data_IF_043401413662
#
_entry.id   IF_043401413662
#
_cell.length_a   1.000
_cell.length_b   1.000
_cell.length_c   1.000
_cell.angle_alpha   90.00
_cell.angle_beta   90.00
_cell.angle_gamma   90.00
#
_symmetry.space_group_name_H-M   'P 1'
#
loop_
_entity.id
_entity.type
_entity.pdbx_description
1 polymer ?
#
# COMPACT_ATOMS: atom_id res chain seq x y z
N UNK A 1 23.62 15.54 10.86
CA UNK A 1 22.50 16.08 10.21
C UNK A 1 21.72 17.22 10.99
N UNK A 2 22.15 17.56 12.14
CA UNK A 2 21.36 18.64 13.20
C UNK A 2 21.92 20.04 12.68
N UNK A 3 23.06 20.31 12.02
CA UNK A 3 23.76 21.35 11.23
C UNK A 3 22.71 21.77 10.17
N UNK A 4 22.06 20.68 9.19
CA UNK A 4 21.96 20.86 7.72
C UNK A 4 20.56 21.40 7.30
N UNK A 5 19.93 21.24 8.60
CA UNK A 5 18.03 21.42 8.70
C UNK A 5 18.13 23.32 9.38
N UNK A 6 17.34 23.71 8.17
CA UNK A 6 16.92 25.26 8.57
C UNK A 6 16.28 25.55 9.73
N UNK A 7 15.23 24.13 9.65
CA UNK A 7 14.38 23.93 11.27
C UNK A 7 14.66 23.05 11.47
N UNK A 8 14.70 22.86 13.44
CA UNK A 8 14.46 22.07 14.22
C UNK A 8 13.21 20.99 13.85
N UNK A 9 12.26 21.69 13.50
CA UNK A 9 10.96 20.80 13.62
C UNK A 9 10.27 21.33 12.26
N UNK A 10 9.58 20.50 11.52
CA UNK A 10 8.82 20.36 10.65
C UNK A 10 7.70 20.09 11.11
N UNK A 11 6.54 20.94 11.40
CA UNK A 11 5.54 20.86 12.33
C UNK A 11 4.31 20.74 10.84
N UNK A 12 3.52 19.31 11.24
CA UNK A 12 2.68 19.78 9.99
C UNK A 12 1.09 20.87 9.36
N UNK A 13 1.60 21.85 10.67
CA UNK A 13 1.02 23.37 10.44
C UNK A 13 1.52 23.96 9.13
N UNK A 14 3.04 23.58 8.74
CA UNK A 14 3.19 24.22 7.46
C UNK A 14 2.29 23.64 5.79
N UNK A 15 1.45 22.68 6.16
CA UNK A 15 0.72 21.79 5.08
C UNK A 15 -0.95 22.24 5.73
N UNK A 16 -1.16 23.08 6.87
CA UNK A 16 -2.50 23.29 7.23
C UNK A 16 -2.70 24.15 7.04
N UNK A 17 -4.09 25.03 6.81
CA UNK A 17 -4.79 26.34 6.86
C UNK A 17 -4.30 27.01 7.90
N UNK A 18 -3.99 28.26 7.64
CA UNK A 18 -3.26 28.86 8.99
C UNK A 18 -4.75 28.94 9.99
N UNK A 19 -4.01 29.32 11.35
CA UNK A 19 -4.91 28.74 12.75
C UNK A 19 -5.55 27.29 12.60
N UNK A 20 -5.16 26.38 11.77
CA UNK A 20 -5.87 25.06 12.21
C UNK A 20 -5.75 24.70 13.62
N UNK A 21 -5.97 24.06 13.92
CA UNK A 21 -5.54 23.20 15.34
C UNK A 21 -6.03 21.91 14.90
N UNK A 22 -4.27 21.57 14.69
CA UNK A 22 -4.41 20.15 14.22
C UNK A 22 -4.26 18.95 15.60
N UNK A 23 -4.95 17.91 15.42
CA UNK A 23 -5.33 16.97 16.29
C UNK A 23 -4.79 15.79 15.58
N UNK A 24 -4.56 14.63 16.23
CA UNK A 24 -4.17 13.91 15.61
C UNK A 24 -5.82 12.83 15.88
N UNK A 25 -6.48 11.90 15.16
CA UNK A 25 -7.55 11.57 15.14
C UNK A 25 -7.23 9.90 14.35
N UNK A 26 -6.88 8.93 15.22
CA UNK A 26 -7.09 8.03 14.75
C UNK A 26 -8.38 7.05 14.29
N UNK A 27 -9.35 7.85 14.71
CA UNK A 27 -10.69 6.88 14.52
C UNK A 27 -11.29 6.34 13.48
N UNK A 28 -11.01 7.55 12.46
CA UNK A 28 -10.98 7.04 10.81
C UNK A 28 -10.83 6.06 9.99
N UNK A 29 -8.70 5.81 10.77
CA UNK A 29 -8.43 5.11 9.89
C UNK A 29 -8.33 3.63 10.80
N UNK A 30 -9.04 3.86 11.89
CA UNK A 30 -9.04 2.64 12.99
C UNK A 30 -10.49 1.98 11.81
N UNK A 31 -11.83 2.99 11.85
CA UNK A 31 -13.04 2.76 11.00
C UNK A 31 -12.72 1.55 9.29
N UNK A 32 -11.52 2.39 8.89
CA UNK A 32 -10.98 1.62 7.75
C UNK A 32 -10.33 0.54 7.57
N UNK A 33 -9.43 0.32 8.56
CA UNK A 33 -9.14 -1.27 8.75
C UNK A 33 -10.04 -1.91 9.25
N UNK A 34 -11.05 -1.49 10.34
CA UNK A 34 -12.04 -2.76 10.55
C UNK A 34 -12.70 -2.86 9.56
N UNK A 35 -13.02 -2.20 8.40
CA UNK A 35 -13.85 -2.31 7.11
C UNK A 35 -13.17 -3.35 6.90
N UNK A 36 -11.61 -2.83 6.45
CA UNK A 36 -11.01 -3.51 5.31
C UNK A 36 -11.08 -5.30 5.67
N UNK A 37 -10.59 -5.26 7.09
CA UNK A 37 -10.44 -6.27 7.66
C UNK A 37 -11.56 -7.10 7.67
N UNK A 38 -12.97 -6.95 7.60
CA UNK A 38 -13.84 -7.71 7.30
C UNK A 38 -14.48 -7.72 5.64
N UNK A 39 -14.67 -6.78 4.93
CA UNK A 39 -15.10 -6.94 4.04
C UNK A 39 -13.90 -6.60 2.45
N UNK A 40 -12.53 -6.50 2.76
CA UNK A 40 -11.68 -6.04 2.24
C UNK A 40 -11.39 -7.12 0.92
N UNK A 41 -12.08 -7.85 0.26
CA UNK A 41 -12.09 -8.79 -0.56
C UNK A 41 -11.82 -8.43 -2.33
N UNK A 42 -10.74 -9.24 -2.80
CA UNK A 42 -10.56 -9.32 -4.36
C UNK A 42 -9.81 -7.50 -4.33
N UNK A 43 -8.84 -7.44 -3.37
CA UNK A 43 -7.95 -6.15 -3.28
C UNK A 43 -6.58 -6.55 -3.29
N UNK A 44 -5.31 -6.21 -3.75
CA UNK A 44 -3.86 -6.22 -4.69
C UNK A 44 -3.15 -5.15 -3.85
N UNK A 45 -2.47 -5.55 -2.62
CA UNK A 45 -1.88 -4.58 -1.89
C UNK A 45 -0.47 -4.75 -2.38
N UNK A 46 0.27 -3.85 -3.02
CA UNK A 46 1.50 -4.01 -3.38
C UNK A 46 2.56 -2.66 -2.94
N UNK A 47 3.66 -3.20 -2.06
CA UNK A 47 4.68 -2.42 -1.31
C UNK A 47 5.96 -3.00 -1.54
N UNK A 48 6.81 -2.05 -1.26
CA UNK A 48 8.10 -1.72 -1.62
C UNK A 48 8.87 -2.44 -0.22
N UNK A 49 10.19 -3.35 0.49
CA UNK A 49 10.38 -3.36 1.83
C UNK A 49 11.25 -2.55 2.51
N UNK A 50 11.84 -1.52 1.34
CA UNK A 50 12.55 -1.00 1.43
C UNK A 50 11.49 0.87 1.84
N UNK A 51 10.62 0.77 1.19
CA UNK A 51 9.35 1.94 1.25
C UNK A 51 9.35 2.25 2.77
N UNK A 52 9.79 3.49 2.86
CA UNK A 52 9.30 3.99 4.22
C UNK A 52 7.62 4.35 4.53
N UNK A 53 6.85 4.37 3.63
CA UNK A 53 5.75 4.25 3.96
C UNK A 53 5.09 3.14 3.80
N UNK A 54 5.37 1.37 4.21
CA UNK A 54 5.40 0.86 4.47
C UNK A 54 5.20 0.41 5.91
N UNK A 55 5.33 1.17 6.83
CA UNK A 55 4.57 1.65 8.09
C UNK A 55 3.30 1.64 8.17
N UNK A 56 2.58 2.17 7.19
CA UNK A 56 0.95 2.42 7.17
C UNK A 56 0.28 1.32 6.60
N UNK A 57 1.19 -0.06 5.89
CA UNK A 57 0.77 -1.34 5.17
C UNK A 57 -0.07 -1.89 5.98
N UNK A 58 -1.46 -2.27 5.31
CA UNK A 58 -2.35 -3.02 5.65
C UNK A 58 -2.65 -4.64 5.15
N UNK A 59 -2.02 -5.27 6.51
CA UNK A 59 -1.78 -6.99 6.29
C UNK A 59 -3.29 -7.77 6.23
N UNK A 60 -3.52 -7.90 5.48
CA UNK A 60 -4.97 -8.28 5.26
C UNK A 60 -5.30 -9.70 6.17
N UNK A 61 -6.56 -9.62 6.79
CA UNK A 61 -6.10 -10.99 7.50
C UNK A 61 -6.52 -12.10 6.67
N UNK A 62 -6.53 -13.41 6.43
CA UNK A 62 -7.64 -14.95 6.06
C UNK A 62 -8.55 -14.96 5.93
N UNK A 63 -9.51 -13.96 6.51
CA UNK A 63 -11.15 -14.29 6.22
C UNK A 63 -11.03 -13.81 5.40
N UNK A 64 -10.55 -12.17 4.31
CA UNK A 64 -10.49 -11.96 3.52
C UNK A 64 -9.62 -11.93 1.96
N UNK A 65 -10.70 -12.84 1.35
CA UNK A 65 -10.03 -12.62 0.03
C UNK A 65 -9.26 -12.08 -0.69
N UNK A 66 -8.21 -11.24 0.02
CA UNK A 66 -6.88 -10.30 -0.48
C UNK A 66 -5.44 -10.74 -0.92
N UNK A 67 -5.13 -10.08 -1.50
CA UNK A 67 -3.35 -10.52 -2.05
C UNK A 67 -2.41 -9.17 -1.59
N UNK A 68 -1.68 -9.51 -0.77
CA UNK A 68 -0.47 -9.03 -0.58
C UNK A 68 0.68 -9.11 -0.81
N UNK A 69 1.59 -8.27 -1.44
CA UNK A 69 2.66 -8.60 -2.33
C UNK A 69 3.81 -7.53 -1.50
N UNK A 70 4.67 -8.25 -1.18
CA UNK A 70 6.01 -7.11 -0.82
C UNK A 70 7.11 -7.49 -1.67
N UNK A 71 7.55 -6.15 -2.03
CA UNK A 71 8.51 -6.61 -3.53
C UNK A 71 9.95 -6.67 -2.43
N UNK A 72 10.98 -7.78 -2.48
CA UNK A 72 12.37 -7.71 -1.77
C UNK A 72 12.80 -6.50 -1.98
N UNK A 73 13.81 -5.72 -1.30
CA UNK A 73 14.47 -4.80 -1.61
C UNK A 73 13.72 -3.48 -2.54
N UNK A 74 12.35 -3.47 -2.88
CA UNK A 74 11.70 -2.41 -3.44
C UNK A 74 11.44 -1.43 -3.04
N UNK A 75 11.22 -0.57 -3.44
CA UNK A 75 11.18 1.10 -2.59
C UNK A 75 9.26 1.44 -2.91
N UNK A 76 9.56 2.84 -2.80
CA UNK A 76 8.16 3.75 -3.34
C UNK A 76 7.80 3.34 -4.64
N UNK A 77 8.66 2.71 -5.77
CA UNK A 77 8.86 3.37 -7.40
C UNK A 77 8.09 1.65 -7.28
N UNK A 78 8.22 0.71 -6.41
CA UNK A 78 7.37 -0.66 -6.96
C UNK A 78 6.00 -1.07 -7.56
N UNK A 79 5.95 -1.52 -8.41
CA UNK A 79 4.70 -1.49 -9.83
C UNK A 79 4.59 -3.08 -9.88
N UNK A 80 3.70 -2.98 -10.63
CA UNK A 80 3.32 -4.78 -10.93
C UNK A 80 4.44 -5.19 -12.15
N UNK A 81 4.92 -4.65 -13.15
CA UNK A 81 6.29 -4.35 -14.06
C UNK A 81 7.45 -4.57 -13.47
N UNK A 82 7.70 -3.91 -12.15
CA UNK A 82 8.74 -4.36 -11.82
C UNK A 82 9.27 -5.23 -10.67
N UNK A 83 7.88 -6.03 -10.58
CA UNK A 83 8.41 -7.87 -9.90
C UNK A 83 8.64 -8.33 -9.75
N UNK A 84 9.00 -9.50 -9.45
CA UNK A 84 9.87 -10.47 -10.06
C UNK A 84 8.83 -11.33 -10.85
N UNK A 85 8.62 -12.93 -11.77
CA UNK A 85 7.65 -13.09 -12.35
C UNK A 85 7.35 -14.12 -11.74
N UNK A 86 7.61 -14.53 -10.71
CA UNK A 86 6.41 -15.40 -9.72
C UNK A 86 5.57 -14.83 -9.31
N UNK A 87 5.58 -13.34 -8.56
CA UNK A 87 4.98 -12.34 -7.77
C UNK A 87 3.97 -11.58 -8.99
N UNK A 88 4.44 -11.48 -9.82
CA UNK A 88 3.58 -11.39 -11.56
C UNK A 88 2.45 -12.18 -11.67
N UNK A 89 2.65 -13.52 -11.94
CA UNK A 89 1.59 -14.73 -11.97
C UNK A 89 1.13 -14.86 -10.76
N UNK A 90 1.54 -14.31 -9.30
CA UNK A 90 0.48 -14.59 -8.59
C UNK A 90 -0.78 -13.68 -8.70
N UNK A 91 -0.57 -12.58 -8.91
CA UNK A 91 -1.57 -11.42 -9.05
C UNK A 91 -2.48 -12.01 -10.46
N UNK A 92 -1.57 -12.43 -11.38
CA UNK A 92 -2.34 -12.63 -12.06
C UNK A 92 -3.48 -14.04 -12.38
N UNK A 93 -3.06 -15.10 -11.26
CA UNK A 93 -4.04 -16.04 -10.45
C UNK A 93 -4.46 -15.50 -10.13
N UNK A 94 -4.41 -14.43 -9.12
CA UNK A 94 -5.67 -13.48 -8.27
C UNK A 94 -7.04 -12.96 -9.10
N UNK A 95 -6.26 -12.10 -10.26
CA UNK A 95 -7.73 -12.00 -10.58
C UNK A 95 -8.15 -12.47 -12.08
N UNK A 96 -7.40 -14.02 -12.74
CA UNK A 96 -8.40 -14.66 -13.17
C UNK A 96 -9.34 -15.50 -12.04
N UNK A 97 -8.94 -15.53 -10.72
CA UNK A 97 -10.27 -16.19 -9.79
C UNK A 97 -10.96 -15.43 -9.44
N UNK A 98 -10.93 -14.33 -9.34
CA UNK A 98 -11.82 -13.31 -9.09
C UNK A 98 -12.83 -12.64 -10.06
N UNK A 99 -12.29 -12.88 -10.99
CA UNK A 99 -13.02 -12.34 -12.61
C UNK A 99 -13.66 -13.88 -13.43
N UNK A 100 -13.24 -14.86 -12.90
CA UNK A 100 -13.92 -16.29 -13.71
C UNK A 100 -13.51 -15.98 -14.97
N UNK A 101 -12.17 -15.42 -15.09
CA UNK A 101 -12.00 -15.48 -16.82
C UNK A 101 -10.19 -15.35 -17.28
N UNK A 102 -9.85 -16.14 -18.05
CA UNK A 102 -8.31 -16.71 -18.22
C UNK A 102 -7.93 -14.91 -18.79
N UNK A 103 -6.67 -14.78 -18.10
CA UNK A 103 -6.17 -13.14 -18.38
C UNK A 103 -4.96 -13.35 -19.30
N UNK A 104 -4.89 -12.94 -20.69
CA UNK A 104 -3.51 -13.10 -20.91
C UNK A 104 -2.51 -12.17 -20.33
N UNK A 105 -1.31 -12.81 -19.99
CA UNK A 105 -0.30 -12.28 -18.89
C UNK A 105 0.70 -11.12 -20.03
N UNK A 106 0.38 -11.40 -21.38
CA UNK A 106 0.98 -9.98 -22.67
C UNK A 106 0.73 -8.85 -22.23
N UNK A 107 -0.80 -8.29 -22.00
CA UNK A 107 -0.50 -6.55 -21.62
C UNK A 107 -0.34 -6.20 -20.49
N UNK A 108 -0.29 -7.08 -19.47
CA UNK A 108 0.30 -6.65 -17.73
C UNK A 108 1.60 -6.60 -17.54
N UNK A 109 2.76 -6.73 -18.34
CA UNK A 109 3.72 -7.11 -17.67
C UNK A 109 4.33 -6.05 -18.90
N UNK A 110 4.04 -5.02 -19.43
CA UNK A 110 4.61 -4.29 -20.12
C UNK A 110 4.85 -3.13 -19.72
#
# INVERSE_FOLDING_TARGET
>A
FKGLLKQKEYPNEFFAPAHTELKYNPAAMKKVRTYLSKNGNHIIYISGENDPWGATDFAPPKEVDALQIIKKEGSHTTRISTLPPSQQEEIVHALQRWIGKEISSSPILK
#
